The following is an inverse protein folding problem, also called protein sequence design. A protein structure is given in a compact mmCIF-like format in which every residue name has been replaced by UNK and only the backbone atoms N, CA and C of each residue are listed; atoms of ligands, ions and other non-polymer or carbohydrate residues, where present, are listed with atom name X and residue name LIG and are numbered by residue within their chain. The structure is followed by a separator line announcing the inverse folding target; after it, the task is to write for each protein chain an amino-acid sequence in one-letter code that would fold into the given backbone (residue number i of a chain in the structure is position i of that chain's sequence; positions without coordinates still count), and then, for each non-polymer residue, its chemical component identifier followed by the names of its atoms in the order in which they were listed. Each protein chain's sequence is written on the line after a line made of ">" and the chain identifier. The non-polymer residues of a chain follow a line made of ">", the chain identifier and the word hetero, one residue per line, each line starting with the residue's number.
data_IF_975486760539
#
_entry.id   IF_975486760539
#
_cell.length_a   1.000
_cell.length_b   1.000
_cell.length_c   1.000
_cell.angle_alpha   90.00
_cell.angle_beta   90.00
_cell.angle_gamma   90.00
#
_symmetry.space_group_name_H-M   'P 1'
#
loop_
_entity.id
_entity.type
_entity.pdbx_description
1 polymer ?
#
# COMPACT_ATOMS: atom_id res chain seq x y z
N UNK A 1 25.31 -42.44 -14.52
CA UNK A 1 23.48 -42.75 -15.18
C UNK A 1 23.58 -42.23 -16.59
N UNK A 2 23.35 -42.79 -17.34
CA UNK A 2 22.98 -42.37 -18.88
C UNK A 2 22.04 -41.63 -18.84
N UNK A 3 22.52 -40.30 -19.50
CA UNK A 3 21.70 -39.20 -19.96
C UNK A 3 20.10 -39.87 -20.75
N UNK A 4 19.25 -39.96 -20.27
CA UNK A 4 18.31 -40.45 -21.24
C UNK A 4 17.17 -38.74 -21.33
N UNK A 5 17.09 -39.41 -22.70
CA UNK A 5 15.59 -38.31 -23.43
C UNK A 5 14.77 -38.06 -22.52
N UNK A 6 14.64 -36.93 -22.20
CA UNK A 6 13.77 -36.02 -21.44
C UNK A 6 12.62 -35.08 -22.34
N UNK A 7 11.71 -35.08 -22.03
CA UNK A 7 10.78 -34.23 -22.09
C UNK A 7 11.11 -32.58 -21.78
N UNK A 8 11.34 -31.35 -22.58
CA UNK A 8 12.07 -29.88 -22.54
C UNK A 8 11.18 -29.36 -22.94
N UNK A 9 10.54 -28.16 -21.98
CA UNK A 9 9.40 -27.32 -22.14
C UNK A 9 10.66 -26.19 -23.12
N UNK A 10 10.74 -25.98 -24.17
CA UNK A 10 11.02 -24.71 -25.29
C UNK A 10 10.43 -23.51 -25.00
N UNK A 11 10.93 -22.46 -25.19
CA UNK A 11 10.55 -21.39 -24.80
C UNK A 11 11.50 -20.24 -25.60
N UNK A 12 10.92 -18.65 -26.09
CA UNK A 12 11.44 -17.59 -26.39
C UNK A 12 11.87 -16.59 -25.66
N UNK A 13 12.64 -16.24 -25.19
CA UNK A 13 13.30 -14.58 -24.63
C UNK A 13 14.27 -13.86 -25.49
N UNK A 14 13.80 -13.02 -26.34
CA UNK A 14 13.99 -12.10 -27.41
C UNK A 14 14.44 -13.17 -28.73
N UNK A 15 15.58 -12.80 -29.22
CA UNK A 15 15.47 -13.72 -30.14
C UNK A 15 16.15 -15.06 -30.34
N UNK A 16 16.76 -15.42 -28.85
CA UNK A 16 16.94 -17.02 -28.47
C UNK A 16 15.81 -17.62 -27.89
N UNK A 17 15.84 -19.21 -28.43
CA UNK A 17 15.44 -20.08 -27.76
C UNK A 17 16.24 -20.97 -27.13
N UNK A 18 15.47 -20.54 -25.74
CA UNK A 18 15.70 -21.69 -24.80
C UNK A 18 14.94 -23.03 -24.48
N UNK A 19 15.38 -23.74 -23.17
CA UNK A 19 14.83 -25.05 -23.10
C UNK A 19 15.08 -25.61 -21.65
N UNK A 20 13.84 -25.76 -20.63
CA UNK A 20 14.13 -26.31 -19.52
C UNK A 20 13.91 -27.81 -19.19
N UNK A 21 13.81 -28.33 -18.57
CA UNK A 21 13.67 -29.97 -18.36
C UNK A 21 12.17 -29.81 -17.73
N UNK A 22 10.82 -30.42 -18.84
CA UNK A 22 9.26 -30.31 -18.05
C UNK A 22 9.26 -30.75 -16.98
N UNK A 23 9.87 -31.99 -16.25
CA UNK A 23 10.23 -31.92 -14.73
C UNK A 23 10.32 -31.24 -13.47
N UNK A 24 11.05 -29.88 -13.94
CA UNK A 24 11.14 -29.07 -13.31
C UNK A 24 10.18 -27.76 -13.33
N UNK A 25 9.57 -28.27 -14.33
CA UNK A 25 8.38 -27.20 -14.41
C UNK A 25 7.12 -27.03 -13.79
N UNK A 26 6.68 -26.56 -13.14
CA UNK A 26 5.43 -26.48 -12.10
C UNK A 26 4.50 -26.55 -13.11
N UNK A 27 4.21 -25.14 -13.54
CA UNK A 27 3.21 -24.60 -14.37
C UNK A 27 3.43 -23.83 -15.55
N UNK A 28 2.41 -23.35 -16.45
CA UNK A 28 2.77 -22.13 -17.62
C UNK A 28 1.86 -21.23 -17.16
N UNK A 29 2.15 -19.97 -16.63
CA UNK A 29 0.98 -19.30 -17.22
C UNK A 29 0.91 -17.96 -17.39
N UNK A 30 -0.22 -17.08 -17.86
CA UNK A 30 -0.09 -16.00 -18.65
C UNK A 30 0.19 -14.67 -17.46
N UNK A 31 0.99 -13.91 -17.99
CA UNK A 31 1.84 -13.36 -16.90
C UNK A 31 1.24 -12.33 -15.83
N UNK A 32 0.88 -12.19 -15.29
CA UNK A 32 0.02 -11.16 -14.28
C UNK A 32 0.77 -10.11 -14.24
N UNK A 33 0.40 -8.83 -13.51
CA UNK A 33 0.92 -7.84 -13.06
C UNK A 33 2.02 -8.66 -11.34
N UNK A 34 2.99 -8.13 -12.36
CA UNK A 34 4.79 -8.09 -11.40
C UNK A 34 4.69 -6.59 -11.36
N UNK A 35 4.64 -6.81 -9.36
CA UNK A 35 5.26 -5.70 -8.01
C UNK A 35 6.32 -5.26 -8.62
N UNK A 36 7.21 -4.57 -9.38
CA UNK A 36 8.43 -4.08 -8.99
C UNK A 36 9.02 -4.16 -7.55
N UNK A 37 10.40 -4.60 -7.22
CA UNK A 37 10.80 -4.27 -5.97
C UNK A 37 11.88 -3.16 -6.15
N UNK A 38 12.08 -2.17 -5.31
CA UNK A 38 12.91 -1.26 -5.11
C UNK A 38 14.03 -1.74 -5.19
N UNK A 39 15.65 -1.65 -5.79
CA UNK A 39 16.78 -1.73 -5.55
C UNK A 39 16.77 -3.64 -5.81
N UNK A 40 15.99 -4.10 -6.74
CA UNK A 40 16.05 -5.33 -7.26
C UNK A 40 17.45 -5.56 -7.99
N UNK A 41 18.00 -6.07 -8.25
CA UNK A 41 19.00 -6.51 -9.00
C UNK A 41 18.57 -6.66 -10.45
N UNK A 42 19.08 -6.11 -11.88
CA UNK A 42 18.18 -6.30 -13.06
C UNK A 42 17.36 -7.24 -12.92
N UNK A 43 18.14 -8.28 -13.28
CA UNK A 43 17.72 -10.09 -13.29
C UNK A 43 16.29 -10.61 -12.60
N UNK A 44 15.93 -9.69 -11.67
CA UNK A 44 14.63 -9.37 -11.08
C UNK A 44 13.71 -8.32 -11.52
N UNK A 45 12.40 -8.95 -12.03
CA UNK A 45 11.19 -8.23 -12.50
C UNK A 45 10.69 -7.85 -11.77
N UNK A 46 10.40 -8.85 -10.52
CA UNK A 46 9.63 -7.84 -9.39
C UNK A 46 8.77 -9.45 -8.46
N UNK A 47 8.04 -9.10 -8.07
CA UNK A 47 6.67 -10.03 -7.20
C UNK A 47 5.68 -10.09 -8.26
N UNK A 48 5.07 -11.28 -8.11
CA UNK A 48 3.67 -11.68 -8.54
C UNK A 48 3.12 -12.68 -7.44
N UNK A 49 1.48 -12.27 -7.45
CA UNK A 49 0.65 -13.19 -6.86
C UNK A 49 0.73 -14.56 -7.47
N UNK A 50 0.66 -16.21 -7.58
CA UNK A 50 0.00 -17.18 -8.23
C UNK A 50 -0.15 -17.88 -7.50
N UNK A 51 -1.59 -18.33 -7.48
CA UNK A 51 -2.50 -19.16 -6.74
C UNK A 51 -2.64 -18.68 -5.29
N UNK A 52 -2.74 -17.33 -4.97
CA UNK A 52 -2.18 -17.10 -3.22
C UNK A 52 -0.82 -16.75 -3.10
N UNK A 53 0.00 -17.47 -3.64
CA UNK A 53 1.21 -17.68 -2.76
C UNK A 53 2.12 -16.39 -3.95
N UNK A 54 3.06 -15.25 -2.66
CA UNK A 54 3.81 -14.08 -3.71
C UNK A 54 5.21 -14.95 -4.36
N UNK A 55 5.17 -15.02 -5.86
CA UNK A 55 6.45 -15.51 -6.42
C UNK A 55 7.83 -14.66 -7.01
N UNK A 56 9.02 -14.75 -6.56
CA UNK A 56 9.76 -14.00 -6.99
C UNK A 56 9.59 -14.81 -8.76
N UNK A 57 9.94 -13.09 -9.22
CA UNK A 57 9.18 -13.26 -10.66
C UNK A 57 11.07 -13.08 -11.37
N UNK A 58 11.59 -13.10 -12.39
CA UNK A 58 13.19 -13.62 -13.03
C UNK A 58 12.47 -13.11 -14.42
N UNK A 59 13.63 -12.12 -14.77
CA UNK A 59 13.35 -11.13 -16.01
C UNK A 59 15.02 -12.40 -16.89
N UNK A 60 14.27 -13.33 -17.83
CA UNK A 60 15.35 -14.51 -17.91
C UNK A 60 16.53 -14.06 -19.22
N UNK A 61 15.95 -12.82 -19.98
CA UNK A 61 16.91 -12.08 -21.04
C UNK A 61 17.65 -11.16 -20.13
N UNK A 62 17.58 -10.55 -18.91
CA UNK A 62 18.46 -9.82 -17.91
C UNK A 62 19.15 -11.21 -17.43
N UNK A 63 18.76 -11.87 -16.77
CA UNK A 63 19.61 -13.42 -16.09
C UNK A 63 20.85 -13.38 -17.52
N UNK A 64 20.48 -13.52 -18.60
CA UNK A 64 21.24 -13.78 -19.48
C UNK A 64 22.09 -13.06 -20.17
N UNK A 65 22.26 -11.61 -19.30
CA UNK A 65 22.97 -10.87 -20.07
C UNK A 65 22.45 -9.85 -20.99
N UNK A 66 20.88 -9.57 -21.59
CA UNK A 66 20.40 -9.37 -22.86
C UNK A 66 19.48 -7.81 -21.91
N UNK A 67 19.89 -7.08 -22.43
CA UNK A 67 18.95 -5.71 -22.06
C UNK A 67 17.76 -5.77 -21.92
N UNK A 68 16.83 -6.49 -23.01
CA UNK A 68 15.75 -6.31 -23.29
C UNK A 68 14.54 -6.37 -21.99
N UNK A 69 13.74 -5.82 -22.24
CA UNK A 69 12.64 -6.13 -21.30
C UNK A 69 11.77 -7.23 -21.76
N UNK A 70 11.70 -8.55 -21.18
CA UNK A 70 9.95 -9.37 -22.01
C UNK A 70 9.21 -8.21 -22.30
N UNK A 71 8.88 -8.53 -23.28
CA UNK A 71 7.20 -8.03 -23.66
C UNK A 71 5.71 -7.97 -22.84
N UNK A 72 5.41 -6.81 -22.91
CA UNK A 72 3.78 -7.19 -22.08
C UNK A 72 3.09 -7.91 -22.80
N UNK A 73 2.50 -8.59 -22.22
CA UNK A 73 2.05 -9.81 -22.92
C UNK A 73 2.47 -11.47 -22.40
N UNK A 74 4.32 -11.41 -21.75
CA UNK A 74 4.67 -12.98 -22.11
C UNK A 74 3.94 -13.80 -20.90
N UNK A 75 5.29 -14.78 -21.12
CA UNK A 75 4.39 -16.21 -20.37
C UNK A 75 5.34 -16.08 -19.07
N UNK A 76 4.66 -16.90 -17.70
CA UNK A 76 5.49 -17.07 -16.92
C UNK A 76 5.77 -18.83 -16.71
N UNK A 77 6.93 -19.02 -16.73
CA UNK A 77 6.95 -20.61 -16.61
C UNK A 77 7.90 -20.72 -15.19
N UNK A 78 7.09 -21.30 -14.21
CA UNK A 78 7.33 -21.58 -12.92
C UNK A 78 7.59 -22.80 -12.73
N UNK A 79 8.75 -22.64 -11.62
CA UNK A 79 9.43 -23.54 -11.77
C UNK A 79 9.57 -24.39 -10.17
N UNK A 80 8.97 -25.51 -9.93
CA UNK A 80 9.15 -26.47 -8.54
C UNK A 80 10.25 -26.69 -7.98
N UNK A 81 9.95 -26.37 -6.46
CA UNK A 81 11.23 -26.76 -5.75
C UNK A 81 10.92 -26.30 -4.48
N UNK A 82 11.49 -26.72 -3.23
CA UNK A 82 11.47 -26.10 -2.06
C UNK A 82 10.60 -24.49 -1.76
N UNK A 83 11.25 -23.58 -3.14
CA UNK A 83 10.83 -22.32 -3.03
C UNK A 83 11.10 -22.09 -4.25
N UNK A 84 9.42 -21.79 -4.76
CA UNK A 84 8.83 -21.68 -6.30
C UNK A 84 9.73 -20.62 -6.99
N UNK A 85 10.24 -20.38 -7.98
CA UNK A 85 9.83 -19.13 -8.72
C UNK A 85 9.48 -19.21 -10.29
N UNK A 86 9.05 -17.88 -10.97
CA UNK A 86 8.57 -17.75 -12.10
C UNK A 86 10.09 -17.61 -13.16
N UNK A 87 9.69 -17.65 -13.92
CA UNK A 87 10.73 -17.16 -15.15
C UNK A 87 10.06 -15.99 -15.88
N UNK A 88 10.02 -15.11 -16.56
CA UNK A 88 9.54 -13.92 -17.19
C UNK A 88 9.98 -14.56 -18.92
N UNK A 89 9.39 -15.07 -19.53
CA UNK A 89 9.84 -15.50 -21.11
C UNK A 89 8.34 -15.02 -22.11
N UNK A 90 9.16 -14.68 -23.00
CA UNK A 90 8.22 -13.91 -24.59
C UNK A 90 7.06 -14.81 -24.97
N UNK A 91 7.50 -16.28 -24.89
CA UNK A 91 6.82 -17.22 -25.72
C UNK A 91 6.89 -18.44 -25.69
N UNK A 92 5.62 -19.44 -25.46
CA UNK A 92 6.33 -21.05 -24.67
C UNK A 92 5.83 -21.38 -26.30
N UNK A 93 7.30 -22.36 -26.66
CA UNK A 93 6.95 -22.96 -27.82
C UNK A 93 6.41 -24.27 -28.11
N UNK A 94 6.59 -24.96 -27.09
CA UNK A 94 6.17 -26.17 -26.96
C UNK A 94 6.87 -27.22 -26.05
N UNK A 95 7.02 -28.66 -26.18
CA UNK A 95 7.55 -29.90 -25.68
C UNK A 95 8.54 -30.42 -26.69
N UNK A 96 9.70 -30.51 -26.66
CA UNK A 96 10.59 -31.50 -27.27
C UNK A 96 11.46 -32.58 -26.87
N UNK A 97 11.56 -33.29 -27.01
CA UNK A 97 12.83 -34.20 -26.96
C UNK A 97 14.22 -33.96 -26.77
N UNK A 98 15.01 -33.62 -26.16
CA UNK A 98 16.58 -33.57 -25.70
C UNK A 98 16.53 -34.18 -24.34
N UNK A 99 18.64 -34.46 -24.67
CA UNK A 99 19.29 -35.10 -23.40
C UNK A 99 19.21 -33.90 -22.12
N UNK A 100 18.54 -33.62 -20.70
CA UNK A 100 18.40 -32.83 -20.51
C UNK A 100 18.19 -33.21 -19.05
N UNK A 101 19.14 -32.60 -17.95
CA UNK A 101 19.24 -32.75 -16.76
C UNK A 101 18.68 -31.74 -15.78
N UNK A 102 17.96 -31.98 -14.68
CA UNK A 102 17.36 -31.22 -13.80
C UNK A 102 18.16 -30.21 -13.33
N UNK A 103 17.70 -28.60 -13.31
CA UNK A 103 18.31 -27.64 -12.75
C UNK A 103 19.58 -26.80 -13.66
N UNK A 104 18.94 -27.42 -15.08
CA UNK A 104 19.56 -26.86 -16.25
C UNK A 104 18.78 -26.07 -17.53
N UNK A 105 19.44 -24.26 -18.00
CA UNK A 105 18.88 -24.07 -19.13
C UNK A 105 19.47 -24.56 -20.16
N UNK A 106 18.75 -24.92 -21.21
CA UNK A 106 19.43 -25.30 -22.70
C UNK A 106 19.56 -23.89 -23.56
N UNK A 107 20.50 -23.53 -24.29
CA UNK A 107 20.11 -22.27 -25.08
C UNK A 107 20.54 -22.66 -27.09
N UNK A 108 19.84 -22.81 -27.14
CA UNK A 108 20.10 -22.97 -28.63
C UNK A 108 21.15 -22.19 -29.52
N UNK A 109 22.33 -22.41 -29.58
CA UNK A 109 23.13 -21.30 -30.36
C UNK A 109 23.43 -21.48 -31.84
N UNK A 110 23.75 -20.95 -32.94
CA UNK A 110 24.55 -21.16 -34.39
C UNK A 110 25.70 -22.26 -34.00
N UNK A 111 25.90 -23.26 -33.80
CA UNK A 111 26.71 -24.13 -33.22
C UNK A 111 26.20 -25.37 -32.22
N UNK A 112 25.53 -25.29 -31.45
CA UNK A 112 25.36 -26.78 -30.80
C UNK A 112 24.25 -26.02 -29.45
N UNK A 113 23.80 -26.81 -28.95
CA UNK A 113 23.43 -25.90 -27.66
C UNK A 113 24.46 -26.13 -26.23
N UNK A 114 24.41 -24.76 -25.49
CA UNK A 114 24.66 -24.63 -24.67
C UNK A 114 24.07 -24.64 -23.19
N UNK A 115 24.63 -25.44 -22.41
CA UNK A 115 23.97 -26.15 -21.14
C UNK A 115 24.34 -24.59 -20.09
N UNK A 116 23.22 -24.20 -19.00
CA UNK A 116 23.59 -23.24 -18.23
C UNK A 116 23.15 -23.94 -16.87
N UNK A 117 23.82 -23.83 -15.85
CA UNK A 117 23.18 -24.40 -14.16
C UNK A 117 22.20 -22.99 -13.72
N UNK A 118 21.30 -23.45 -13.85
CA UNK A 118 19.85 -22.13 -13.88
C UNK A 118 20.31 -21.91 -11.89
N UNK A 119 20.17 -22.51 -11.39
CA UNK A 119 20.12 -22.51 -9.72
C UNK A 119 21.87 -21.79 -9.39
N UNK A 120 22.57 -21.67 -10.16
CA UNK A 120 24.10 -20.97 -9.97
C UNK A 120 24.09 -19.25 -10.09
N UNK A 121 23.28 -19.46 -11.76
CA UNK A 121 23.04 -17.99 -12.31
C UNK A 121 22.14 -17.37 -11.31
N UNK A 122 20.99 -18.13 -10.84
CA UNK A 122 20.11 -17.29 -9.74
C UNK A 122 21.04 -17.11 -8.61
N UNK A 123 21.82 -18.02 -8.27
CA UNK A 123 22.35 -17.49 -6.67
C UNK A 123 23.75 -16.63 -6.97
N UNK A 124 24.15 -16.55 -8.14
CA UNK A 124 25.39 -15.42 -8.55
C UNK A 124 24.56 -14.12 -8.34
N UNK A 125 23.05 -13.91 -8.77
CA UNK A 125 22.69 -12.64 -9.04
C UNK A 125 21.79 -12.45 -7.61
N UNK A 126 21.60 -13.37 -7.08
CA UNK A 126 21.05 -13.14 -5.68
C UNK A 126 21.94 -14.15 -4.37
N UNK A 127 23.15 -13.39 -4.49
CA UNK A 127 23.56 -14.11 -3.24
C UNK A 127 23.26 -13.32 -2.13
N UNK A 128 22.71 -12.37 -2.09
CA UNK A 128 21.95 -11.94 -0.49
C UNK A 128 20.85 -12.30 -0.31
N UNK A 129 19.90 -13.32 -1.11
CA UNK A 129 18.77 -14.20 -1.06
C UNK A 129 19.22 -15.59 0.03
N UNK A 130 20.65 -16.00 -0.40
CA UNK A 130 20.41 -17.08 0.84
C UNK A 130 21.15 -17.24 2.06
N UNK A 131 21.28 -16.10 2.39
CA UNK A 131 21.86 -15.66 3.79
C UNK A 131 21.14 -15.45 5.04
N UNK A 132 19.52 -15.50 4.58
CA UNK A 132 18.55 -14.49 5.66
C UNK A 132 18.03 -15.74 6.56
N UNK A 133 18.36 -17.11 6.22
CA UNK A 133 17.43 -18.00 7.39
C UNK A 133 18.26 -18.31 8.41
N UNK A 134 19.57 -18.03 8.89
CA UNK A 134 20.31 -18.25 10.15
C UNK A 134 19.96 -17.99 11.09
N UNK A 135 18.64 -16.90 11.14
CA UNK A 135 18.55 -16.09 12.25
C UNK A 135 17.17 -16.00 12.55
N UNK A 136 16.02 -16.14 12.03
CA UNK A 136 14.58 -15.49 11.59
C UNK A 136 14.20 -16.89 11.66
N UNK A 137 13.87 -17.26 13.01
CA UNK A 137 12.29 -17.86 13.94
C UNK A 137 11.47 -16.64 13.18
N UNK A 138 10.06 -17.11 12.81
CA UNK A 138 9.31 -16.61 12.55
C UNK A 138 8.90 -15.16 13.66
N UNK A 139 9.12 -14.15 13.98
CA UNK A 139 8.94 -13.03 14.82
C UNK A 139 7.44 -12.65 15.08
N UNK A 140 7.25 -13.42 16.03
CA UNK A 140 5.45 -13.00 16.75
C UNK A 140 5.51 -11.15 16.43
N UNK A 141 4.32 -10.86 15.71
CA UNK A 141 3.89 -9.53 15.15
C UNK A 141 4.42 -8.95 16.64
N UNK A 142 5.15 -8.00 16.16
CA UNK A 142 5.77 -7.09 17.14
C UNK A 142 5.74 -5.89 17.27
N UNK A 143 4.39 -5.62 18.00
CA UNK A 143 3.48 -4.27 18.20
C UNK A 143 4.87 -3.52 18.33
N UNK A 144 4.32 -2.60 17.20
CA UNK A 144 5.00 -1.60 17.21
C UNK A 144 4.84 -0.78 18.57
N UNK A 145 5.69 -0.13 19.02
CA UNK A 145 5.37 0.52 20.48
C UNK A 145 5.50 2.25 19.48
N UNK A 146 4.13 2.90 19.65
CA UNK A 146 3.97 3.87 19.70
C UNK A 146 4.69 4.99 20.62
N UNK A 147 5.09 6.29 20.78
CA UNK A 147 5.15 7.16 20.85
C UNK A 147 3.64 7.28 22.44
N UNK A 148 4.52 7.51 23.78
CA UNK A 148 3.24 7.87 24.68
C UNK A 148 3.80 9.28 24.48
N UNK A 149 2.04 9.87 24.64
CA UNK A 149 1.63 10.93 25.59
C UNK A 149 0.15 10.96 24.06
N UNK A 150 -1.17 11.34 25.28
CA UNK A 150 -2.51 11.57 23.95
C UNK A 150 -2.66 12.11 23.08
N UNK A 151 -2.18 11.98 22.03
CA UNK A 151 -2.54 12.88 20.76
C UNK A 151 -3.50 11.73 19.83
N UNK A 152 -4.43 12.29 19.74
CA UNK A 152 -5.51 11.49 18.88
C UNK A 152 -5.39 11.42 16.94
N UNK A 153 -5.10 10.72 16.50
CA UNK A 153 -5.04 10.99 15.18
C UNK A 153 -6.37 10.60 14.78
N UNK A 154 -6.57 11.51 13.56
CA UNK A 154 -8.25 11.87 12.80
C UNK A 154 -7.72 11.67 11.41
N UNK A 155 -8.37 11.09 10.46
CA UNK A 155 -8.36 11.34 9.03
C UNK A 155 -9.17 12.53 8.78
N UNK A 156 -8.93 13.39 7.97
CA UNK A 156 -8.76 14.51 7.34
C UNK A 156 -9.60 14.58 6.31
N UNK A 157 -10.67 15.09 5.77
CA UNK A 157 -11.97 15.11 4.32
C UNK A 157 -12.26 16.79 4.18
N UNK A 158 -12.78 16.76 3.11
CA UNK A 158 -13.38 18.10 3.03
C UNK A 158 -15.29 17.62 2.44
N UNK A 159 -15.84 18.48 3.08
CA UNK A 159 -17.14 18.21 2.07
C UNK A 159 -17.42 20.09 1.91
N UNK A 160 -17.83 20.17 0.80
CA UNK A 160 -18.41 21.62 0.33
C UNK A 160 -17.11 22.50 0.80
N UNK A 161 -16.27 22.16 0.51
CA UNK A 161 -15.02 22.97 0.29
C UNK A 161 -14.62 23.49 1.64
N UNK A 162 -15.39 22.70 3.18
CA UNK A 162 -15.18 22.74 4.08
C UNK A 162 -14.16 21.61 5.24
N UNK A 163 -13.22 22.14 5.93
CA UNK A 163 -12.50 20.91 6.55
C UNK A 163 -13.26 19.96 7.32
N UNK A 164 -13.32 18.62 7.26
CA UNK A 164 -13.83 17.88 8.66
C UNK A 164 -12.58 17.05 8.88
N UNK A 165 -12.99 16.10 10.04
CA UNK A 165 -12.12 15.07 10.16
C UNK A 165 -13.35 13.74 11.30
N UNK A 166 -12.51 12.64 10.75
CA UNK A 166 -12.95 11.72 12.05
C UNK A 166 -12.04 10.73 12.80
N UNK A 167 -12.23 10.51 13.86
CA UNK A 167 -11.32 9.61 14.75
C UNK A 167 -10.60 8.21 13.70
N UNK A 168 -9.55 8.59 13.62
CA UNK A 168 -8.51 7.40 12.40
C UNK A 168 -8.99 6.10 13.12
N UNK A 169 -8.97 5.91 14.76
CA UNK A 169 -9.58 4.81 15.52
C UNK A 169 -10.88 4.00 14.73
N UNK A 170 -11.93 4.61 14.62
CA UNK A 170 -12.99 4.51 14.01
C UNK A 170 -13.23 4.37 12.34
N UNK A 171 -11.85 4.59 11.86
CA UNK A 171 -12.18 4.64 10.79
C UNK A 171 -11.50 3.24 10.07
N UNK A 172 -11.92 2.07 9.59
CA UNK A 172 -11.33 0.88 8.87
C UNK A 172 -10.70 0.77 7.73
N UNK A 173 -11.85 1.70 6.87
CA UNK A 173 -11.34 1.17 5.40
C UNK A 173 -11.62 2.59 4.42
N UNK A 174 -10.69 3.17 3.34
CA UNK A 174 -11.50 4.27 2.56
C UNK A 174 -11.45 3.58 1.17
N UNK A 175 -12.62 3.67 0.55
CA UNK A 175 -12.53 2.77 -0.95
C UNK A 175 -13.13 4.14 -2.03
N UNK A 176 -12.75 4.01 -3.02
CA UNK A 176 -13.36 4.54 -4.29
C UNK A 176 -14.59 4.41 -4.06
N UNK A 177 -15.93 5.54 -4.38
CA UNK A 177 -16.54 5.27 -4.82
C UNK A 177 -16.92 4.18 -5.51
N UNK A 178 -18.42 3.26 -5.68
CA UNK A 178 -18.66 2.31 -6.69
C UNK A 178 -19.20 2.85 -7.61
N UNK A 179 -19.69 2.49 -8.75
CA UNK A 179 -20.30 2.73 -10.31
C UNK A 179 -21.57 2.66 -9.69
N UNK A 180 -21.96 2.10 -8.98
CA UNK A 180 -23.33 1.42 -8.71
C UNK A 180 -23.17 1.15 -7.26
N UNK A 181 -24.53 1.77 -6.29
CA UNK A 181 -24.87 1.72 -5.01
C UNK A 181 -26.33 1.46 -5.16
N UNK A 182 -26.64 0.51 -4.53
CA UNK A 182 -27.90 -0.46 -4.39
C UNK A 182 -28.81 0.57 -3.75
N UNK A 183 -29.91 1.73 -4.56
CA UNK A 183 -31.15 2.15 -3.77
C UNK A 183 -31.78 0.94 -2.55
N UNK A 184 -31.84 1.52 -1.48
CA UNK A 184 -33.21 0.81 -0.56
C UNK A 184 -33.88 1.86 -0.78
N UNK A 185 -35.29 1.10 -0.86
CA UNK A 185 -36.95 1.85 -1.05
C UNK A 185 -36.59 2.53 0.34
N UNK A 186 -37.47 3.87 0.45
CA UNK A 186 -38.37 3.99 1.83
C UNK A 186 -37.11 4.59 2.52
N UNK A 187 -35.84 5.21 2.01
CA UNK A 187 -34.90 5.86 3.19
C UNK A 187 -34.63 7.49 2.88
N UNK A 188 -34.19 7.92 4.00
CA UNK A 188 -34.18 8.98 4.35
C UNK A 188 -33.21 9.98 3.62
N UNK A 189 -33.51 10.89 2.72
CA UNK A 189 -32.32 11.92 1.80
C UNK A 189 -31.35 11.68 2.26
N UNK A 190 -30.35 11.49 3.46
CA UNK A 190 -29.48 10.73 3.55
C UNK A 190 -28.77 9.49 3.41
N UNK A 191 -29.32 8.55 2.67
CA UNK A 191 -29.09 7.51 2.79
C UNK A 191 -29.62 7.32 1.20
N UNK A 192 -27.82 6.74 0.58
CA UNK A 192 -27.18 6.57 -0.57
C UNK A 192 -27.88 4.83 -1.26
N UNK A 193 -27.73 4.31 -0.49
CA UNK A 193 -28.00 2.76 -0.44
C UNK A 193 -26.88 1.81 -0.04
N UNK A 194 -26.97 0.82 -0.47
CA UNK A 194 -26.17 -0.04 -0.12
C UNK A 194 -25.08 -0.76 -0.98
N UNK A 195 -24.22 -1.39 -0.05
CA UNK A 195 -23.20 -1.68 -0.88
C UNK A 195 -22.09 -2.92 -0.64
N UNK A 196 -22.08 -4.15 -1.32
CA UNK A 196 -21.24 -5.45 -0.84
C UNK A 196 -20.09 -4.63 -0.25
N UNK A 197 -19.27 -5.47 0.82
CA UNK A 197 -18.13 -5.02 1.18
C UNK A 197 -17.40 -6.74 2.00
N UNK A 198 -16.74 -7.08 1.28
CA UNK A 198 -16.41 -8.24 1.05
C UNK A 198 -17.68 -9.32 1.55
N UNK A 199 -18.00 -9.67 0.89
CA UNK A 199 -19.60 -10.17 1.28
C UNK A 199 -20.66 -9.80 1.71
N UNK A 200 -20.38 -8.66 2.71
CA UNK A 200 -21.14 -7.90 3.76
C UNK A 200 -21.97 -6.81 2.90
N UNK A 201 -23.10 -6.54 3.76
CA UNK A 201 -23.70 -5.33 3.32
C UNK A 201 -23.34 -4.50 4.01
N UNK A 202 -22.75 -2.96 2.70
CA UNK A 202 -22.22 -1.80 3.96
C UNK A 202 -23.69 -0.85 3.69
N UNK A 203 -24.13 -0.43 4.46
CA UNK A 203 -24.95 0.45 4.25
C UNK A 203 -24.24 2.25 4.12
N UNK A 204 -24.17 2.46 2.94
CA UNK A 204 -23.70 3.88 2.54
C UNK A 204 -24.45 5.18 2.66
N UNK A 205 -24.12 6.11 3.22
CA UNK A 205 -24.82 7.53 3.56
C UNK A 205 -23.88 8.78 3.16
N UNK A 206 -24.41 9.65 2.61
CA UNK A 206 -23.94 11.23 2.13
C UNK A 206 -23.91 11.95 3.48
N UNK A 207 -22.54 12.46 3.80
CA UNK A 207 -21.83 13.17 4.76
C UNK A 207 -22.72 14.40 4.13
N UNK A 208 -22.35 14.94 3.41
CA UNK A 208 -22.85 16.09 2.87
C UNK A 208 -24.46 16.22 3.00
N UNK A 209 -25.61 15.31 3.02
CA UNK A 209 -26.79 15.27 3.39
C UNK A 209 -27.06 14.81 4.75
N UNK A 210 -26.17 14.64 5.65
CA UNK A 210 -25.99 14.17 7.21
C UNK A 210 -25.63 15.68 7.89
N UNK A 211 -25.15 16.75 7.08
CA UNK A 211 -24.27 18.15 7.86
C UNK A 211 -25.36 19.20 7.16
N UNK A 212 -26.89 18.59 6.57
CA UNK A 212 -26.97 19.28 5.59
C UNK A 212 -26.52 20.54 4.58
N UNK A 213 -25.66 20.06 3.68
CA UNK A 213 -25.05 20.95 3.28
C UNK A 213 -25.38 20.40 1.82
N UNK A 214 -25.19 21.39 0.43
CA UNK A 214 -25.59 20.98 -0.46
C UNK A 214 -25.01 20.43 -1.26
N UNK A 215 -26.04 19.40 -2.31
CA UNK A 215 -25.48 18.21 -2.84
C UNK A 215 -24.95 18.20 -3.99
N UNK A 216 -24.13 17.24 -4.26
CA UNK A 216 -23.40 17.65 -5.55
C UNK A 216 -23.64 16.24 -5.80
N UNK A 217 -22.94 16.34 -7.71
CA UNK A 217 -22.77 15.24 -8.55
C UNK A 217 -21.57 14.65 -7.72
N UNK A 218 -21.47 13.16 -8.16
CA UNK A 218 -20.62 12.31 -7.71
C UNK A 218 -19.08 13.00 -8.47
N UNK A 219 -18.36 13.95 -7.91
CA UNK A 219 -16.93 14.25 -8.14
C UNK A 219 -15.50 12.81 -8.19
N UNK A 220 -14.89 12.78 -9.43
CA UNK A 220 -13.69 11.64 -9.34
C UNK A 220 -12.87 11.43 -7.77
N UNK A 221 -12.96 12.61 -6.73
CA UNK A 221 -12.00 12.46 -5.84
C UNK A 221 -12.80 11.96 -4.44
N UNK A 222 -14.19 11.28 -4.91
CA UNK A 222 -15.15 11.05 -3.90
C UNK A 222 -14.44 10.06 -2.93
N UNK A 223 -14.79 9.81 -1.97
CA UNK A 223 -14.47 8.35 -0.92
C UNK A 223 -15.76 7.71 -0.19
N UNK A 224 -15.40 6.98 -0.13
CA UNK A 224 -16.25 6.05 0.69
C UNK A 224 -15.52 5.77 2.26
N UNK A 225 -15.66 6.14 3.01
CA UNK A 225 -14.91 6.41 4.50
C UNK A 225 -15.96 5.40 5.19
N UNK A 226 -15.41 3.72 5.65
CA UNK A 226 -15.84 2.77 6.18
C UNK A 226 -15.77 3.41 7.91
N UNK A 227 -16.79 3.79 8.46
CA UNK A 227 -17.01 4.65 9.84
C UNK A 227 -17.13 3.01 10.77
N UNK A 228 -16.76 2.58 11.79
CA UNK A 228 -17.38 2.01 12.70
C UNK A 228 -18.30 2.71 13.95
N UNK A 229 -19.57 2.01 13.83
CA UNK A 229 -20.61 2.67 15.19
C UNK A 229 -21.13 1.76 15.73
N UNK A 230 -20.12 1.33 17.32
CA UNK A 230 -20.51 0.14 17.89
C UNK A 230 -19.91 -1.06 17.09
N UNK A 231 -20.37 -1.94 17.21
CA UNK A 231 -20.27 -3.03 16.48
C UNK A 231 -20.56 -3.07 14.95
N UNK A 232 -21.32 -2.06 14.44
CA UNK A 232 -21.96 -1.97 12.87
C UNK A 232 -20.64 -1.29 12.75
N UNK A 233 -21.20 -1.30 10.73
CA UNK A 233 -20.25 -0.58 9.69
C UNK A 233 -21.02 0.29 8.99
N UNK A 234 -20.39 1.44 8.62
CA UNK A 234 -21.38 2.54 7.49
C UNK A 234 -20.19 3.16 7.16
N UNK A 235 -20.68 3.25 5.79
CA UNK A 235 -20.00 3.82 4.78
C UNK A 235 -20.04 5.57 4.61
N UNK A 236 -19.27 6.60 4.81
CA UNK A 236 -19.73 7.61 4.75
C UNK A 236 -18.84 8.48 3.82
N UNK A 237 -19.95 9.18 2.87
CA UNK A 237 -19.39 9.58 1.39
C UNK A 237 -18.81 10.85 1.28
N UNK A 238 -17.41 11.04 1.49
CA UNK A 238 -16.75 12.97 1.76
C UNK A 238 -16.17 13.08 0.13
N UNK A 239 -16.01 14.05 0.00
CA UNK A 239 -15.82 14.86 -1.52
C UNK A 239 -14.33 14.60 -1.81
N UNK A 240 -13.65 15.15 -0.73
CA UNK A 240 -12.38 14.60 -1.07
C UNK A 240 -10.89 14.07 0.41
N UNK A 241 -10.36 13.18 0.28
CA UNK A 241 -9.44 13.30 1.55
C UNK A 241 -8.29 14.19 1.82
N UNK A 242 -8.22 14.43 2.74
CA UNK A 242 -7.35 15.73 2.74
C UNK A 242 -5.52 14.96 2.76
N UNK A 243 -5.77 14.95 4.44
CA UNK A 243 -4.82 14.24 5.36
C UNK A 243 -4.85 13.80 6.76
N UNK A 244 -3.94 12.97 6.91
CA UNK A 244 -4.01 12.67 8.45
C UNK A 244 -3.82 13.81 9.60
N UNK A 245 -4.34 13.61 10.52
CA UNK A 245 -3.88 14.66 11.58
C UNK A 245 -3.66 13.57 12.86
N UNK A 246 -2.09 14.22 13.04
CA UNK A 246 -2.31 14.13 14.87
C UNK A 246 -2.31 15.41 15.65
N UNK A 247 -2.80 15.43 16.85
CA UNK A 247 -3.05 16.45 17.26
C UNK A 247 -3.28 16.08 19.39
N UNK A 248 -3.06 16.92 19.89
CA UNK A 248 -3.10 16.32 21.65
C UNK A 248 -4.72 16.84 21.61
N UNK A 249 -5.11 15.79 22.58
CA UNK A 249 -6.59 16.11 22.88
C UNK A 249 -6.93 17.25 23.34
N UNK A 250 -6.02 18.05 24.44
CA UNK A 250 -6.30 19.65 24.54
C UNK A 250 -6.22 20.55 23.18
N UNK A 251 -5.86 20.14 22.18
CA UNK A 251 -6.27 21.09 20.87
C UNK A 251 -7.52 20.98 20.47
N UNK A 252 -8.44 20.37 21.37
CA UNK A 252 -9.42 19.80 20.40
C UNK A 252 -10.75 20.65 21.64
N UNK A 253 -11.52 20.88 21.24
CA UNK A 253 -12.17 22.49 22.07
C UNK A 253 -13.72 22.00 21.71
N UNK A 254 -14.89 22.60 22.77
CA UNK A 254 -15.67 22.51 22.23
C UNK A 254 -16.87 23.01 21.15
N UNK A 255 -17.15 22.70 20.99
CA UNK A 255 -18.53 23.29 19.70
C UNK A 255 -19.29 24.15 19.78
N UNK A 256 -18.89 25.46 19.38
CA UNK A 256 -19.73 26.76 19.40
C UNK A 256 -21.10 26.66 19.42
N UNK A 257 -22.19 26.68 20.59
CA UNK A 257 -23.37 26.14 20.07
C UNK A 257 -24.12 26.69 18.92
N UNK A 258 -23.57 27.89 18.17
CA UNK A 258 -24.09 28.43 16.88
C UNK A 258 -24.09 27.41 15.62
N UNK A 259 -22.69 26.28 15.72
CA UNK A 259 -22.19 25.60 14.47
C UNK A 259 -23.95 24.13 14.59
N UNK A 260 -24.02 24.19 16.33
CA UNK A 260 -25.18 23.21 15.95
C UNK A 260 -26.65 23.39 15.73
N UNK A 261 -26.99 24.97 15.32
CA UNK A 261 -28.21 25.25 14.98
C UNK A 261 -28.98 24.75 13.59
N UNK A 262 -28.19 24.37 13.06
CA UNK A 262 -28.38 23.72 11.19
C UNK A 262 -29.13 22.99 11.27
N UNK A 263 -29.85 22.68 9.91
CA UNK A 263 -31.17 21.73 9.59
C UNK A 263 -30.70 20.27 9.36
N UNK A 264 -29.34 20.22 9.37
CA UNK A 264 -28.55 18.69 9.28
C UNK A 264 -29.11 17.84 10.99
N UNK A 265 -28.89 16.72 10.09
CA UNK A 265 -29.33 15.43 11.28
C UNK A 265 -27.68 15.02 12.17
N UNK A 266 -26.29 15.07 11.50
CA UNK A 266 -25.54 15.03 11.95
C UNK A 266 -24.90 16.25 13.25
N UNK A 267 -24.47 15.83 14.38
CA UNK A 267 -23.68 16.57 15.31
C UNK A 267 -22.36 16.76 14.86
N UNK A 268 -22.06 17.96 15.47
CA UNK A 268 -20.68 18.23 15.33
C UNK A 268 -19.94 17.45 16.25
N UNK A 269 -19.17 16.94 16.66
CA UNK A 269 -18.67 15.90 18.07
C UNK A 269 -17.61 17.29 18.91
N UNK A 270 -16.74 18.02 17.81
CA UNK A 270 -15.55 18.85 18.46
C UNK A 270 -15.01 19.84 17.35
N UNK A 271 -14.37 20.50 17.86
CA UNK A 271 -13.19 21.52 17.16
C UNK A 271 -11.81 21.20 16.57
N UNK A 272 -11.50 20.84 16.00
CA UNK A 272 -9.80 20.40 16.60
C UNK A 272 -8.98 22.50 15.96
N UNK A 273 -8.69 22.95 16.79
CA UNK A 273 -7.72 24.07 16.43
C UNK A 273 -6.50 23.60 16.03
N UNK A 274 -6.08 23.86 14.59
CA UNK A 274 -4.42 23.95 14.04
C UNK A 274 -3.60 24.69 14.35
N UNK A 275 -2.30 24.30 14.67
CA UNK A 275 -1.43 25.61 15.41
C UNK A 275 -0.99 26.45 14.26
N UNK A 276 -1.86 26.63 12.95
CA UNK A 276 -1.51 27.92 11.79
C UNK A 276 -3.26 28.77 12.10
N UNK A 277 -3.92 28.27 13.33
CA UNK A 277 -5.41 29.06 13.49
C UNK A 277 -6.24 28.76 12.38
N UNK A 278 -6.32 27.89 11.80
CA UNK A 278 -7.38 26.95 10.77
C UNK A 278 -8.24 26.40 11.62
N UNK A 279 -9.15 26.31 11.84
CA UNK A 279 -10.45 24.89 12.47
C UNK A 279 -11.01 24.09 11.52
N UNK A 280 -10.96 22.84 12.38
CA UNK A 280 -11.10 21.15 11.45
C UNK A 280 -12.17 20.72 12.50
N UNK A 281 -14.07 20.24 11.62
CA UNK A 281 -15.23 19.95 12.63
C UNK A 281 -14.34 18.81 12.48
N UNK A 282 -14.25 17.86 13.74
CA UNK A 282 -14.64 16.52 14.31
C UNK A 282 -15.55 15.94 14.34
N UNK A 283 -15.83 14.63 13.47
CA UNK A 283 -17.16 14.51 13.25
C UNK A 283 -17.52 12.75 14.66
N UNK A 284 -18.46 12.51 14.94
CA UNK A 284 -18.26 11.39 15.35
C UNK A 284 -19.03 10.29 14.86
N UNK A 285 -18.42 9.43 14.15
CA UNK A 285 -19.76 8.07 13.54
C UNK A 285 -21.41 7.89 14.24
N UNK A 286 -21.26 7.83 15.54
CA UNK A 286 -21.85 7.48 16.99
C UNK A 286 -22.80 8.67 16.78
N UNK A 287 -22.23 9.68 16.96
CA UNK A 287 -23.42 11.31 16.22
C UNK A 287 -23.93 11.56 15.58
N UNK A 288 -23.30 10.73 14.50
CA UNK A 288 -23.79 11.23 12.92
C UNK A 288 -25.50 11.03 12.74
N UNK A 289 -25.67 9.81 13.30
CA UNK A 289 -27.28 9.64 13.26
C UNK A 289 -28.37 9.93 14.33
N UNK A 290 -29.32 10.69 13.90
CA UNK A 290 -30.69 11.05 15.18
C UNK A 290 -31.44 9.70 14.87
N UNK A 291 -31.18 8.78 15.72
CA UNK A 291 -32.47 7.97 15.99
C UNK A 291 -33.06 6.96 14.90
N UNK A 292 -33.89 7.14 13.80
CA UNK A 292 -34.91 6.52 13.49
C UNK A 292 -34.43 5.69 12.39
N UNK A 293 -33.63 6.32 10.93
CA UNK A 293 -33.61 5.65 9.35
C UNK A 293 -32.76 4.54 9.40
N UNK A 294 -31.51 5.29 9.97
CA UNK A 294 -30.22 4.60 9.68
C UNK A 294 -29.99 3.61 10.50
N UNK A 295 -30.26 3.82 12.45
CA UNK A 295 -30.01 2.89 12.89
C UNK A 295 -30.76 2.18 13.10
N UNK A 296 -32.22 1.81 12.62
CA UNK A 296 -32.83 0.61 12.30
C UNK A 296 -32.45 -0.26 11.38
N UNK A 297 -32.12 0.30 10.20
CA UNK A 297 -31.11 -0.42 8.86
C UNK A 297 -29.71 -1.24 10.04
N UNK A 298 -29.25 -0.64 10.73
CA UNK A 298 -27.80 -1.40 11.25
C UNK A 298 -28.58 -1.96 12.11
N UNK A 299 -29.41 -1.79 12.94
CA UNK A 299 -30.15 -3.02 13.65
C UNK A 299 -30.29 -4.30 13.24
N UNK A 300 -31.24 -4.13 12.13
CA UNK A 300 -32.06 -4.95 11.00
C UNK A 300 -30.59 -5.87 10.12
N UNK A 301 -29.93 -4.57 9.93
CA UNK A 301 -28.96 -5.68 9.59
C UNK A 301 -27.31 -6.45 10.35
N UNK A 302 -27.30 -5.63 12.04
CA UNK A 302 -27.15 -6.66 13.03
C UNK A 302 -27.77 -7.97 13.46
N UNK A 303 -29.24 -7.69 13.10
CA UNK A 303 -29.86 -9.16 13.40
C UNK A 303 -29.63 -10.06 11.92
N UNK A 304 -30.03 -9.85 10.72
CA UNK A 304 -29.34 -10.84 9.40
C UNK A 304 -27.87 -11.08 9.61
N UNK A 305 -27.02 -10.58 10.14
CA UNK A 305 -25.77 -10.63 10.38
C UNK A 305 -25.58 -11.51 11.21
N UNK A 306 -26.13 -11.55 12.68
CA UNK A 306 -26.07 -12.51 13.47
C UNK A 306 -26.11 -13.95 13.69
N UNK A 307 -26.73 -14.46 12.49
CA UNK A 307 -26.80 -15.94 11.88
C UNK A 307 -25.36 -16.17 11.43
N UNK A 308 -24.71 -15.24 10.81
CA UNK A 308 -23.42 -15.53 10.14
C UNK A 308 -22.63 -14.91 11.02
N UNK A 309 -22.04 -15.73 11.79
CA UNK A 309 -20.92 -15.90 12.89
C UNK A 309 -20.00 -14.46 13.42
N UNK A 310 -19.74 -14.37 14.42
CA UNK A 310 -18.98 -14.36 15.62
C UNK A 310 -17.58 -14.59 15.17
N UNK A 311 -16.78 -14.76 14.05
CA UNK A 311 -15.56 -15.36 13.75
C UNK A 311 -14.50 -14.16 12.98
N UNK A 312 -15.71 -13.73 12.96
CA UNK A 312 -14.78 -12.38 11.61
C UNK A 312 -14.75 -10.82 12.51
N UNK A 313 -13.80 -11.16 14.21
CA UNK A 313 -13.49 -9.96 14.15
C UNK A 313 -12.08 -10.04 13.94
N UNK A 314 -11.11 -10.00 12.71
CA UNK A 314 -10.11 -9.95 12.37
C UNK A 314 -9.96 -8.62 11.71
N UNK A 315 -9.89 -8.08 12.47
CA UNK A 315 -9.61 -6.30 12.36
C UNK A 315 -8.26 -6.01 11.88
N UNK A 316 -8.05 -6.45 10.98
CA UNK A 316 -6.96 -6.90 9.78
C UNK A 316 -6.03 -5.32 10.07
N UNK A 317 -4.16 -5.93 9.75
CA UNK A 317 -3.53 -5.13 10.02
C UNK A 317 -3.95 -3.31 9.16
N UNK A 318 -3.82 -2.41 9.36
CA UNK A 318 -3.96 -0.79 8.16
C UNK A 318 -2.89 -0.51 7.87
N UNK A 319 -3.09 -0.11 7.23
CA UNK A 319 -2.26 0.71 5.94
C UNK A 319 -2.61 1.57 5.09
N UNK A 320 -1.54 2.49 5.35
CA UNK A 320 -1.79 3.57 4.25
C UNK A 320 -0.98 3.18 3.01
N UNK A 321 -1.77 3.26 1.54
CA UNK A 321 -1.42 3.08 0.66
C UNK A 321 -1.34 4.06 -0.43
N UNK A 322 -0.12 4.26 -0.93
CA UNK A 322 0.68 5.11 -1.47
C UNK A 322 1.25 4.55 -2.68
N UNK A 323 1.23 5.53 -3.86
CA UNK A 323 2.00 5.34 -5.41
C UNK A 323 3.39 6.17 -5.34
N UNK A 324 4.07 4.91 -6.09
CA UNK A 324 5.29 5.52 -6.43
C UNK A 324 5.54 4.86 -8.26
N UNK A 325 5.27 6.20 -9.27
CA UNK A 325 5.45 5.39 -10.28
C UNK A 325 3.56 4.52 -10.72
N UNK A 326 4.19 3.18 -11.08
CA UNK A 326 2.79 2.58 -11.12
C UNK A 326 2.57 1.25 -9.91
N UNK A 327 3.73 1.55 -9.16
CA UNK A 327 3.68 0.41 -7.72
C UNK A 327 3.00 1.26 -6.53
N UNK A 328 1.99 0.09 -6.07
CA UNK A 328 1.76 0.67 -4.66
C UNK A 328 2.28 0.05 -3.65
N UNK A 329 2.63 0.93 -2.21
CA UNK A 329 3.48 0.51 -1.04
C UNK A 329 2.28 0.64 -0.35
N UNK A 330 2.73 -0.07 0.60
CA UNK A 330 1.54 -0.30 2.33
C UNK A 330 2.72 0.24 3.38
N UNK A 331 1.59 1.44 4.02
CA UNK A 331 2.59 1.87 5.73
C UNK A 331 1.80 1.55 7.03
N UNK A 332 2.38 1.13 7.58
CA UNK A 332 1.43 0.75 8.76
C UNK A 332 0.69 2.25 9.09
N UNK A 333 -0.39 2.53 9.45
CA UNK A 333 -1.24 3.19 9.37
C UNK A 333 -0.76 4.35 11.24
N UNK A 334 -0.18 3.66 12.07
CA UNK A 334 -0.07 3.67 13.22
C UNK A 334 1.36 4.46 13.21
N UNK A 335 2.33 4.26 11.85
CA UNK A 335 3.65 5.00 12.17
C UNK A 335 3.38 6.26 11.00
N UNK A 336 2.11 6.50 10.85
CA UNK A 336 1.66 7.98 9.73
C UNK A 336 1.84 8.91 10.95
N UNK A 337 2.19 10.13 11.39
CA UNK A 337 2.00 10.87 12.04
C UNK A 337 1.21 11.93 11.14
N UNK A 338 1.01 12.18 9.67
CA UNK A 338 0.60 13.22 8.98
C UNK A 338 0.79 12.73 7.30
N UNK A 339 0.13 13.15 6.37
CA UNK A 339 -0.31 12.98 4.57
C UNK A 339 -0.33 14.49 4.64
N UNK A 340 1.01 15.53 4.24
CA UNK A 340 0.06 16.64 3.41
C UNK A 340 0.35 17.03 2.37
N UNK A 341 0.16 18.00 1.39
CA UNK A 341 0.61 18.19 0.06
C UNK A 341 2.35 17.93 0.69
N UNK A 342 2.73 18.16 -0.66
CA UNK A 342 4.31 18.50 -0.86
C UNK A 342 4.16 19.76 -1.30
N UNK A 343 5.11 20.97 -0.64
CA UNK A 343 5.14 21.78 -0.86
C UNK A 343 6.05 22.00 -2.27
N UNK A 344 6.00 23.09 -3.14
CA UNK A 344 6.90 23.22 -4.41
C UNK A 344 7.22 24.63 -4.62
N UNK A 345 8.62 24.81 -4.87
CA UNK A 345 9.34 24.68 -4.32
C UNK A 345 9.81 24.04 -2.77
N UNK A 346 10.37 23.28 -2.44
CA UNK A 346 11.11 22.97 -1.25
C UNK A 346 12.41 23.38 -0.59
N UNK A 347 12.65 24.29 0.16
CA UNK A 347 13.40 24.49 0.92
C UNK A 347 14.77 24.19 0.83
N UNK A 348 15.70 24.56 0.31
CA UNK A 348 17.42 24.11 0.08
C UNK A 348 17.97 24.09 1.12
N UNK A 349 18.70 22.92 1.68
CA UNK A 349 19.15 22.93 3.04
C UNK A 349 20.75 21.90 2.66
N UNK A 350 22.10 23.54 2.69
CA UNK A 350 23.75 23.74 2.18
C UNK A 350 23.86 22.39 2.61
N UNK A 351 25.05 21.43 2.07
CA UNK A 351 25.45 20.38 2.85
C UNK A 351 24.53 19.02 3.12
N UNK A 352 23.19 19.24 3.02
CA UNK A 352 22.43 18.28 2.96
C UNK A 352 22.76 16.98 2.55
N UNK A 353 22.61 15.93 2.72
CA UNK A 353 22.73 14.37 1.96
C UNK A 353 21.89 14.18 0.97
N UNK A 354 22.09 13.62 -0.08
CA UNK A 354 21.87 13.87 -1.78
C UNK A 354 20.75 12.97 -1.53
N UNK A 355 20.09 12.20 -0.54
CA UNK A 355 18.79 11.56 -0.24
C UNK A 355 17.37 12.37 0.42
N UNK A 356 18.23 13.62 1.00
CA UNK A 356 16.98 14.79 1.19
C UNK A 356 16.91 15.58 0.06
N UNK A 357 15.50 15.98 -0.51
CA UNK A 357 15.54 16.49 -1.12
C UNK A 357 14.98 18.00 -0.45
N UNK A 358 15.00 18.44 0.29
CA UNK A 358 14.92 19.51 1.18
C UNK A 358 14.22 19.94 2.41
N UNK A 359 13.74 20.43 2.55
CA UNK A 359 12.90 20.77 4.34
C UNK A 359 11.77 21.47 4.03
N UNK A 360 10.45 21.07 4.52
CA UNK A 360 9.48 21.66 4.67
C UNK A 360 8.68 22.04 5.91
N UNK A 361 8.16 23.35 5.77
CA UNK A 361 7.83 23.93 7.18
C UNK A 361 6.19 22.77 7.36
N UNK A 362 6.24 21.69 8.40
CA UNK A 362 5.12 21.13 8.91
C UNK A 362 4.79 21.70 10.23
N UNK A 363 3.48 22.77 10.67
CA UNK A 363 3.03 23.29 11.38
C UNK A 363 4.10 23.89 12.33
N UNK A 364 4.57 24.45 11.64
CA UNK A 364 6.11 25.57 12.51
C UNK A 364 7.48 24.63 12.96
N UNK A 365 7.26 23.20 12.59
CA UNK A 365 8.51 22.32 13.04
C UNK A 365 8.85 22.01 11.61
N UNK A 366 10.48 22.00 11.29
CA UNK A 366 11.40 22.02 9.98
C UNK A 366 11.17 20.16 10.21
N UNK A 367 10.37 19.82 8.80
CA UNK A 367 10.78 18.41 8.24
C UNK A 367 11.57 18.11 6.84
N UNK A 368 12.38 17.34 6.84
CA UNK A 368 13.32 16.96 5.86
C UNK A 368 12.40 16.22 5.29
N UNK A 369 12.36 16.68 3.95
CA UNK A 369 11.86 15.44 2.95
C UNK A 369 12.78 14.80 2.24
N UNK A 370 12.37 13.62 2.46
CA UNK A 370 13.05 12.39 1.22
C UNK A 370 12.25 12.18 0.06
N UNK A 371 12.86 12.12 -1.48
CA UNK A 371 12.12 11.90 -2.24
C UNK A 371 12.18 10.23 -2.32
N UNK A 372 11.01 9.65 -2.15
CA UNK A 372 11.42 8.08 -2.17
C UNK A 372 11.03 7.71 -3.73
N UNK A 373 10.84 8.65 -4.85
CA UNK A 373 10.91 7.98 -6.21
C UNK A 373 12.57 7.99 -6.34
N UNK A 374 13.12 8.92 -5.83
CA UNK A 374 14.87 8.79 -5.86
C UNK A 374 15.52 7.25 -4.73
N UNK A 375 14.53 7.40 -4.02
CA UNK A 375 15.26 6.50 -2.93
C UNK A 375 14.70 5.34 -3.85
N UNK A 376 13.83 4.86 -4.27
CA UNK A 376 13.33 3.46 -5.12
C UNK A 376 14.19 3.38 -6.21
N UNK A 377 14.61 4.11 -6.88
CA UNK A 377 14.80 4.09 -8.20
C UNK A 377 13.69 3.99 -9.30
N UNK A 378 12.83 5.03 -9.03
CA UNK A 378 11.73 5.04 -10.14
C UNK A 378 12.43 6.46 -10.93
N UNK A 379 12.43 5.66 -11.80
CA UNK A 379 12.36 6.99 -13.17
C UNK A 379 11.32 7.78 -13.40
N UNK A 380 11.84 9.32 -14.00
CA UNK A 380 10.92 10.28 -14.44
C UNK A 380 10.34 11.16 -13.21
N UNK A 381 9.75 12.24 -13.65
CA UNK A 381 9.16 12.67 -12.65
C UNK A 381 7.88 12.60 -12.17
N UNK A 382 7.53 12.77 -11.28
CA UNK A 382 6.03 12.83 -10.83
C UNK A 382 5.01 13.92 -11.15
N UNK A 383 3.86 13.10 -11.61
CA UNK A 383 2.94 14.25 -12.24
C UNK A 383 3.01 15.50 -11.41
N UNK A 384 2.83 16.73 -11.99
CA UNK A 384 2.75 17.79 -11.28
C UNK A 384 1.58 18.23 -10.44
N UNK A 385 1.37 18.56 -8.69
CA UNK A 385 0.26 18.86 -8.05
C UNK A 385 -0.43 17.75 -7.65
N UNK A 386 -0.10 16.54 -7.76
CA UNK A 386 -0.52 15.77 -6.98
C UNK A 386 0.68 14.96 -5.58
N UNK A 387 1.85 15.16 -5.65
CA UNK A 387 2.43 15.09 -4.80
C UNK A 387 2.15 15.16 -3.43
N UNK A 388 2.20 13.81 -2.46
CA UNK A 388 2.38 14.17 -1.05
C UNK A 388 3.45 13.98 0.05
N UNK A 389 3.60 14.27 1.25
CA UNK A 389 4.66 14.47 2.40
C UNK A 389 3.88 13.33 3.03
N UNK A 390 4.05 11.92 2.86
CA UNK A 390 3.65 11.37 4.19
C UNK A 390 4.89 11.20 5.68
N UNK A 391 4.21 12.08 5.97
CA UNK A 391 5.52 12.40 7.70
C UNK A 391 5.12 11.05 8.46
N UNK A 392 6.48 10.78 9.26
CA UNK A 392 6.75 9.90 10.02
C UNK A 392 7.31 10.41 11.09
N UNK A 393 7.56 9.69 12.34
CA UNK A 393 8.96 10.07 13.82
C UNK A 393 9.84 9.02 13.23
N UNK A 394 10.50 9.14 13.07
CA UNK A 394 12.14 7.73 13.24
C UNK A 394 13.00 8.54 14.08
N UNK A 395 13.88 8.12 15.04
CA UNK A 395 14.72 8.45 15.55
C UNK A 395 14.63 9.61 16.67
N UNK A 396 12.88 9.80 16.73
CA UNK A 396 12.54 10.58 17.16
C UNK A 396 12.71 12.54 16.55
N UNK A 397 12.74 12.67 15.09
CA UNK A 397 12.36 13.28 14.68
C UNK A 397 11.50 13.63 13.15
N UNK A 398 10.56 14.21 13.39
CA UNK A 398 9.40 14.62 12.11
C UNK A 398 10.22 14.31 10.92
N UNK A 399 10.19 12.99 10.03
CA UNK A 399 10.33 13.30 8.83
C UNK A 399 9.27 13.04 7.53
N UNK A 400 9.12 13.50 6.48
CA UNK A 400 8.90 13.94 5.48
C UNK A 400 8.99 12.94 4.00
N UNK A 401 8.13 11.94 3.55
CA UNK A 401 8.74 10.80 2.72
C UNK A 401 7.84 11.59 1.40
N UNK A 402 8.22 12.01 0.48
CA UNK A 402 7.31 12.66 -0.84
C UNK A 402 7.09 11.65 -1.30
N UNK A 403 6.22 11.36 -2.03
CA UNK A 403 5.46 10.59 -2.80
C UNK A 403 4.65 10.69 -3.95
N UNK A 404 4.05 9.82 -4.91
CA UNK A 404 3.36 10.41 -6.33
C UNK A 404 1.73 10.84 -5.53
N UNK A 405 1.23 10.35 -4.85
CA UNK A 405 0.25 10.31 -4.36
C UNK A 405 -0.19 9.33 -3.23
N UNK A 406 -1.49 9.16 -2.62
CA UNK A 406 -1.92 8.44 -1.59
C UNK A 406 -3.40 8.36 -2.45
N UNK A 407 -3.38 6.68 -1.89
CA UNK A 407 -4.74 6.30 -2.72
C UNK A 407 -5.80 5.82 -1.81
N UNK A 408 -5.47 5.42 -0.53
CA UNK A 408 -5.89 4.39 0.00
C UNK A 408 -6.04 4.06 1.72
N UNK A 409 -6.64 3.74 2.35
CA UNK A 409 -6.81 3.27 3.46
C UNK A 409 -7.57 1.60 3.82
N UNK A 410 -6.45 0.90 4.03
CA UNK A 410 -6.86 -0.59 3.89
C UNK A 410 -6.15 -1.43 4.90
N UNK A 411 -7.68 -1.88 5.62
CA UNK A 411 -7.43 -3.22 6.93
C UNK A 411 -7.04 -4.65 6.11
N UNK A 412 -6.03 -5.06 6.00
CA UNK A 412 -5.79 -6.32 5.60
C UNK A 412 -5.64 -7.57 6.72
N UNK A 413 -6.15 -8.68 6.39
CA UNK A 413 -6.66 -9.92 7.49
C UNK A 413 -4.84 -10.05 7.61
N UNK A 414 -4.49 -11.11 8.62
CA UNK A 414 -3.58 -11.29 8.41
C UNK A 414 -3.21 -12.66 8.16
N UNK A 415 -4.14 -13.30 7.35
CA UNK A 415 -3.77 -14.44 6.56
C UNK A 415 -3.71 -14.15 4.86
N UNK A 416 -3.90 -12.98 4.96
CA UNK A 416 -3.44 -12.10 3.22
C UNK A 416 -1.86 -11.27 3.25
N UNK A 417 -0.99 -11.20 4.71
CA UNK A 417 0.06 -10.64 5.05
C UNK A 417 1.30 -11.92 4.90
N UNK A 418 1.45 -12.09 4.18
CA UNK A 418 3.25 -13.25 4.22
C UNK A 418 4.76 -12.10 4.30
N UNK A 419 5.53 -12.96 4.39
CA UNK A 419 6.71 -12.29 4.81
C UNK A 419 6.61 -12.76 3.42
N UNK A 420 8.34 -11.48 3.07
CA UNK A 420 8.20 -11.03 1.70
C UNK A 420 8.98 -12.84 1.02
N UNK A 421 9.32 -13.33 0.14
CA UNK A 421 9.95 -14.06 -0.39
C UNK A 421 11.08 -13.56 -0.42
N UNK A 422 12.34 -14.51 -0.05
CA UNK A 422 13.65 -13.83 0.46
C UNK A 422 14.08 -12.60 -1.10
N UNK A 423 14.00 -11.53 -0.50
CA UNK A 423 14.85 -10.41 -1.03
C UNK A 423 16.02 -10.06 -1.54
N UNK A 424 16.51 -9.10 -1.83
CA UNK A 424 17.59 -8.08 -1.32
C UNK A 424 17.94 -7.88 -0.12
N UNK A 425 19.43 -8.40 0.47
CA UNK A 425 19.40 -7.68 1.98
C UNK A 425 19.08 -5.85 2.13
N UNK A 426 19.33 -5.44 1.26
CA UNK A 426 18.78 -3.63 1.07
C UNK A 426 17.38 -3.67 1.10
N UNK A 427 16.51 -4.20 0.33
CA UNK A 427 15.23 -4.14 -0.31
C UNK A 427 14.32 -5.05 0.93
N UNK A 428 15.29 -6.22 1.45
CA UNK A 428 14.27 -6.86 2.87
C UNK A 428 14.15 -6.14 3.79
N UNK A 429 15.19 -5.48 4.33
CA UNK A 429 15.53 -4.47 5.32
C UNK A 429 14.28 -3.12 5.91
N UNK A 430 13.93 -2.87 4.35
CA UNK A 430 13.06 -1.98 3.67
C UNK A 430 10.82 -2.94 3.66
N UNK A 431 11.09 -3.75 3.16
CA UNK A 431 10.06 -4.82 2.85
C UNK A 431 9.99 -6.06 3.64
N UNK A 432 9.95 -6.01 4.92
CA UNK A 432 10.02 -7.14 5.22
C UNK A 432 8.78 -8.22 5.13
N UNK A 433 7.92 -7.45 4.18
CA UNK A 433 6.20 -7.98 4.38
C UNK A 433 5.17 -7.84 3.28
N UNK A 434 4.63 -9.17 2.34
CA UNK A 434 3.65 -8.24 1.10
C UNK A 434 2.58 -9.30 1.87
N UNK A 435 1.84 -7.89 0.97
CA UNK A 435 0.33 -8.21 1.52
C UNK A 435 -0.05 -8.61 -0.18
N UNK A 436 -1.50 -9.49 0.14
CA UNK A 436 -1.92 -9.82 -1.57
C UNK A 436 -3.47 -9.20 -0.82
N UNK A 437 -4.15 -8.72 -2.45
CA UNK A 437 -5.41 -8.26 -2.04
C UNK A 437 -6.40 -9.37 -3.37
N UNK A 438 -7.90 -9.17 -2.54
CA UNK A 438 -8.76 -10.07 -3.26
C UNK A 438 -8.80 -9.94 -4.87
N UNK A 439 -8.17 -8.22 -5.34
CA UNK A 439 -8.19 -8.24 -6.71
C UNK A 439 -7.26 -8.53 -7.70
N UNK A 440 -5.91 -9.34 -6.81
CA UNK A 440 -4.60 -9.96 -7.04
C UNK A 440 -3.64 -8.80 -6.85
N UNK A 441 -3.43 -7.52 -6.48
CA UNK A 441 -2.52 -7.07 -6.32
C UNK A 441 -1.55 -7.00 -5.22
N UNK A 442 -0.67 -7.09 -5.53
CA UNK A 442 0.24 -7.62 -4.58
C UNK A 442 1.17 -5.97 -3.91
N UNK A 443 1.37 -5.93 -2.59
CA UNK A 443 1.74 -4.34 -2.16
C UNK A 443 2.72 -5.34 -1.22
N UNK A 444 3.97 -3.72 -1.57
CA UNK A 444 4.83 -4.16 -0.62
C UNK A 444 4.77 -3.63 0.75
N UNK A 445 4.70 -4.07 1.91
CA UNK A 445 4.53 -3.15 2.91
C UNK A 445 6.00 -2.74 3.62
N UNK A 446 5.78 -1.62 3.94
CA UNK A 446 7.03 -0.73 4.20
C UNK A 446 6.89 -0.74 6.04
N UNK A 447 8.77 -1.37 6.22
CA UNK A 447 8.79 -0.77 7.54
C UNK A 447 9.19 0.15 7.75
N UNK A 448 8.44 1.09 9.04
CA UNK A 448 8.89 2.51 8.79
C UNK A 448 10.43 2.52 9.52
N UNK A 449 10.80 1.37 10.07
CA UNK A 449 12.34 1.48 10.96
C UNK A 449 13.24 0.88 9.60
N UNK A 450 12.62 0.38 8.86
CA UNK A 450 13.76 0.45 7.58
C UNK A 450 13.99 1.29 6.53
N UNK A 451 13.16 2.68 6.83
CA UNK A 451 13.20 3.72 5.67
C UNK A 451 14.79 4.41 6.16
N UNK A 452 14.89 4.54 7.09
CA UNK A 452 16.39 4.91 7.56
C UNK A 452 17.08 4.16 7.97
N UNK A 453 18.34 4.12 8.03
CA UNK A 453 19.33 3.94 8.46
C UNK A 453 20.18 4.10 9.73
N UNK A 454 20.35 3.80 10.78
CA UNK A 454 20.41 4.72 12.02
C UNK A 454 21.37 5.73 12.06
N UNK A 455 22.61 6.03 10.73
CA UNK A 455 23.28 6.95 10.80
C UNK A 455 22.36 7.83 9.93
N UNK A 456 21.72 7.83 8.74
CA UNK A 456 20.79 8.48 8.07
C UNK A 456 19.72 9.17 8.67
N UNK A 457 18.81 8.14 10.11
CA UNK A 457 18.28 9.02 11.32
C UNK A 457 18.99 10.07 11.70
N UNK A 458 19.98 9.80 12.12
CA UNK A 458 20.61 10.50 13.29
C UNK A 458 20.91 11.94 12.56
N UNK A 459 21.68 11.86 10.96
CA UNK A 459 22.01 12.77 10.28
C UNK A 459 20.21 13.94 10.23
N UNK A 460 19.18 13.19 9.62
CA UNK A 460 18.34 13.94 9.32
C UNK A 460 17.82 14.38 10.98
N UNK A 461 17.67 13.80 11.91
CA UNK A 461 17.20 14.08 13.24
C UNK A 461 18.40 15.73 13.48
N UNK A 462 19.54 15.73 13.30
CA UNK A 462 20.60 16.93 13.41
C UNK A 462 19.93 18.08 12.02
N UNK A 463 19.94 17.56 10.87
CA UNK A 463 19.33 18.32 10.00
C UNK A 463 17.93 19.68 10.68
N UNK A 464 16.84 18.43 11.04
CA UNK A 464 15.93 19.12 11.65
C UNK A 464 15.92 20.24 12.60
N UNK A 465 16.98 19.98 13.51
CA UNK A 465 17.36 20.39 14.86
C UNK A 465 17.81 22.00 14.37
N UNK A 466 18.74 21.95 13.07
CA UNK A 466 20.25 23.49 12.98
C UNK A 466 18.81 23.61 12.16
N UNK A 467 18.15 23.13 11.68
CA UNK A 467 16.91 24.36 10.51
C UNK A 467 15.85 25.30 11.36
N UNK A 468 15.03 24.43 12.66
CA UNK A 468 14.72 25.13 13.19
C UNK A 468 14.84 25.95 14.21
N UNK A 469 16.40 26.31 13.70
CA UNK A 469 17.03 27.44 14.85
C UNK A 469 17.30 28.28 13.94
N UNK A 470 16.95 28.28 12.49
CA UNK A 470 16.76 29.55 11.56
C UNK A 470 15.55 29.68 10.85
N UNK A 471 14.56 29.09 11.15
CA UNK A 471 13.16 29.60 11.06
C UNK A 471 12.82 30.69 12.08
#
# INVERSE_FOLDING_TARGET
>A
MAAGQGNVLTFRVGERRLGLPAADVFEVVRQPRITRVPHSPPALAGVASLRGEVVPVVALGRLLGDDAVTASGGRLVVIGGERPLALAVDEVLGLTQAEAQSGEIYLSEAGGARVLPLHELIAAQFAGFARARTGAQAAPARKTELPRAADIALLGFVLAGQPYALPLEQVREVLAIPADIAALPKTDAAMLGVMSLRGALLPVVSSRALLGLPAEPTNPGARVVVASIGDARVGLVVDRLTSILRAPVTAIGPVPAVLNRGAGEAHIDAMLRLADGGLVSVLSPERLFREDSVAQILQDGRQRGAQMTAQQADLGERFLIFTLGQEHYGLPIGAVEEVARLPEPLTRVPNAPAFVAGVMNLRGEAAPVIDQRRRFGVEGDAPAGRRRAVVTRIGGAVTAFAVDGVTEILAIPAERIAATPDLTADAGQVFDRVAQLEDGRVILLVDPRGLLDRAESDLVAELAQRTAAHL
#
